data_IF_168356635962
#
_entry.id   IF_168356635962
#
_cell.length_a   1.000
_cell.length_b   1.000
_cell.length_c   1.000
_cell.angle_alpha   90.00
_cell.angle_beta   90.00
_cell.angle_gamma   90.00
#
_symmetry.space_group_name_H-M   'P 1'
#
loop_
_entity.id
_entity.type
_entity.pdbx_description
1 polymer ?
#
# COMPACT_ATOMS: atom_id res chain seq x y z
N UNK A 1 -38.19 4.94 9.35
CA UNK A 1 -36.65 4.99 9.33
C UNK A 1 -36.16 5.80 8.23
N UNK A 2 -35.67 6.60 8.07
CA UNK A 2 -34.86 7.29 6.74
C UNK A 2 -33.02 7.18 6.92
N UNK A 3 -33.28 6.46 5.66
CA UNK A 3 -31.65 6.28 5.54
C UNK A 3 -30.54 6.80 5.49
N UNK A 4 -29.80 7.58 5.90
CA UNK A 4 -28.29 7.88 5.68
C UNK A 4 -27.61 7.63 4.86
N UNK A 5 -26.92 8.37 4.05
CA UNK A 5 -26.00 7.52 3.41
C UNK A 5 -24.52 8.33 3.49
N UNK A 6 -23.56 7.60 2.97
CA UNK A 6 -22.16 7.92 2.84
C UNK A 6 -21.69 9.00 1.95
N UNK A 7 -20.99 10.22 2.31
CA UNK A 7 -20.37 10.96 1.15
C UNK A 7 -20.13 11.12 -0.16
N UNK A 8 -19.84 9.63 -0.33
CA UNK A 8 -19.66 9.10 -1.69
C UNK A 8 -20.90 9.05 -2.24
N UNK A 9 -21.80 8.46 -1.63
CA UNK A 9 -23.23 7.60 -1.95
C UNK A 9 -24.08 8.62 -2.12
N UNK A 10 -24.02 10.27 -1.53
CA UNK A 10 -24.70 11.33 -1.70
C UNK A 10 -24.19 11.90 -3.10
N UNK A 11 -23.00 11.71 -3.08
CA UNK A 11 -22.48 12.63 -4.14
C UNK A 11 -22.96 11.97 -6.03
N UNK A 12 -23.05 10.61 -5.52
CA UNK A 12 -23.49 9.52 -6.88
C UNK A 12 -24.88 9.81 -6.77
N UNK A 13 -25.84 9.91 -6.02
CA UNK A 13 -27.08 10.20 -6.24
C UNK A 13 -27.67 11.73 -6.46
N UNK A 14 -26.48 12.39 -5.99
CA UNK A 14 -26.61 13.94 -7.20
C UNK A 14 -25.59 14.72 -7.77
N UNK A 15 -25.40 13.52 -9.11
CA UNK A 15 -24.15 14.32 -9.89
C UNK A 15 -24.45 15.69 -10.50
N UNK A 16 -24.41 16.37 -9.08
CA UNK A 16 -24.09 18.11 -10.35
C UNK A 16 -22.44 18.23 -10.55
N UNK A 17 -22.42 19.40 -11.30
CA UNK A 17 -20.82 19.70 -11.24
C UNK A 17 -19.78 19.99 -10.22
N UNK A 18 -20.44 20.05 -9.47
CA UNK A 18 -20.03 20.12 -7.92
C UNK A 18 -19.67 19.10 -7.25
N UNK A 19 -20.36 18.20 -7.52
CA UNK A 19 -20.53 17.03 -7.13
C UNK A 19 -19.78 15.59 -7.78
N UNK A 20 -18.82 15.53 -8.38
CA UNK A 20 -18.51 14.86 -9.02
C UNK A 20 -17.56 13.30 -8.49
N UNK A 21 -17.81 12.60 -8.73
CA UNK A 21 -17.18 11.16 -7.99
C UNK A 21 -16.31 10.99 -9.27
N UNK A 22 -14.61 10.72 -8.69
CA UNK A 22 -13.75 9.95 -9.51
C UNK A 22 -14.16 8.47 -10.17
N UNK A 23 -13.90 8.35 -10.77
CA UNK A 23 -13.88 6.47 -10.78
C UNK A 23 -13.23 5.75 -9.74
N UNK A 24 -12.20 6.38 -9.51
CA UNK A 24 -12.10 5.06 -8.54
C UNK A 24 -12.45 4.78 -7.14
N UNK A 25 -12.94 5.88 -6.83
CA UNK A 25 -14.70 5.52 -5.89
C UNK A 25 -15.79 4.86 -6.15
N UNK A 26 -16.57 4.91 -7.03
CA UNK A 26 -17.35 4.02 -7.85
C UNK A 26 -16.90 3.39 -9.07
N UNK A 27 -16.84 2.18 -9.47
CA UNK A 27 -16.66 1.53 -10.86
C UNK A 27 -15.65 1.39 -11.44
N UNK A 28 -15.18 1.54 -10.32
CA UNK A 28 -12.62 1.60 -10.87
C UNK A 28 -12.76 0.26 -10.91
N UNK A 29 -11.88 -0.04 -12.25
CA UNK A 29 -11.31 -1.27 -12.19
C UNK A 29 -9.56 -1.54 -11.15
N UNK A 30 -10.36 -2.74 -10.43
CA UNK A 30 -9.08 -2.98 -9.51
C UNK A 30 -7.69 -3.92 -10.26
N UNK A 31 -6.91 -3.21 -10.11
CA UNK A 31 -5.66 -3.86 -10.84
C UNK A 31 -4.39 -4.34 -9.78
N UNK A 32 -3.74 -5.26 -9.74
CA UNK A 32 -2.89 -6.10 -9.35
C UNK A 32 -1.22 -5.95 -9.76
N UNK A 33 -0.44 -5.42 -8.92
CA UNK A 33 0.77 -5.85 -9.14
C UNK A 33 1.60 -6.53 -8.33
N UNK A 34 2.10 -7.74 -8.60
CA UNK A 34 2.59 -8.34 -7.38
C UNK A 34 4.16 -8.61 -7.69
N UNK A 35 5.48 -8.73 -6.72
CA UNK A 35 6.31 -8.41 -6.91
C UNK A 35 7.37 -9.34 -5.31
N UNK A 36 8.68 -9.52 -5.60
CA UNK A 36 9.37 -10.51 -5.35
C UNK A 36 10.53 -10.40 -4.68
N UNK A 37 11.46 -10.47 -3.49
CA UNK A 37 12.65 -9.72 -3.54
C UNK A 37 13.34 -10.66 -2.75
N UNK A 38 14.46 -11.07 -3.24
CA UNK A 38 15.11 -12.36 -2.20
C UNK A 38 16.33 -11.57 -1.76
N UNK A 39 16.17 -11.32 -0.52
CA UNK A 39 16.96 -10.24 0.51
C UNK A 39 18.52 -11.72 1.18
N UNK A 40 19.75 -11.34 0.64
CA UNK A 40 20.72 -11.98 0.63
C UNK A 40 21.70 -10.71 1.42
N UNK A 41 21.63 -10.94 3.02
CA UNK A 41 22.02 -9.98 3.56
C UNK A 41 22.05 -8.19 3.44
N UNK A 42 20.82 -7.90 3.21
CA UNK A 42 20.25 -6.61 3.34
C UNK A 42 20.56 -5.86 4.55
N UNK A 43 21.11 -4.75 4.03
CA UNK A 43 21.57 -3.81 5.65
C UNK A 43 19.96 -2.97 6.09
N UNK A 44 20.43 -2.88 7.23
CA UNK A 44 19.06 -2.47 8.08
C UNK A 44 19.15 -0.81 7.75
N UNK A 45 18.21 -0.32 7.82
CA UNK A 45 17.65 0.68 6.92
C UNK A 45 17.42 0.59 5.42
N UNK A 46 17.89 -0.13 4.39
CA UNK A 46 17.52 -0.38 3.43
C UNK A 46 15.88 -0.16 2.77
N UNK A 47 16.04 0.36 1.75
CA UNK A 47 14.27 -0.11 1.01
C UNK A 47 14.07 -0.94 -0.22
N UNK A 48 13.35 -1.52 -0.75
CA UNK A 48 13.21 -2.51 -1.39
C UNK A 48 11.82 -1.65 -1.93
N UNK A 49 12.03 -1.36 -3.17
CA UNK A 49 11.07 -0.72 -4.07
C UNK A 49 10.23 -2.11 -4.97
N UNK A 50 8.85 -2.16 -5.07
CA UNK A 50 7.97 -3.24 -5.24
C UNK A 50 6.94 -2.32 -6.25
N UNK A 51 6.65 -3.48 -6.78
CA UNK A 51 5.67 -3.15 -7.81
C UNK A 51 5.74 -2.20 -8.85
N UNK A 52 4.83 -1.40 -9.67
CA UNK A 52 5.24 -0.73 -10.72
C UNK A 52 5.22 0.78 -10.26
N UNK A 53 5.72 1.91 -11.09
CA UNK A 53 5.49 3.22 -10.76
C UNK A 53 3.88 3.14 -11.11
N UNK A 54 3.49 4.44 -9.97
CA UNK A 54 1.64 4.89 -10.04
C UNK A 54 1.73 5.92 -10.73
N UNK A 55 0.54 6.34 -11.38
CA UNK A 55 0.93 7.78 -11.48
C UNK A 55 -0.23 8.33 -10.65
N UNK A 56 0.15 9.85 -11.13
CA UNK A 56 -1.26 10.81 -10.35
C UNK A 56 -2.33 10.44 -9.92
N UNK A 57 -3.04 10.00 -9.05
CA UNK A 57 -4.17 9.90 -9.17
C UNK A 57 -4.88 8.70 -8.78
N UNK A 58 -4.44 7.66 -9.30
CA UNK A 58 -4.05 6.49 -8.79
C UNK A 58 -4.80 6.17 -6.85
N UNK A 59 -5.01 5.02 -6.87
CA UNK A 59 -5.62 4.59 -5.33
C UNK A 59 -4.83 3.28 -5.23
N UNK A 60 -4.64 3.57 -4.14
CA UNK A 60 -3.78 2.03 -3.97
C UNK A 60 -4.81 2.13 -2.70
N UNK A 61 -5.43 0.67 -2.69
CA UNK A 61 -6.70 0.25 -1.71
C UNK A 61 -5.63 -0.35 -1.03
N UNK A 62 -4.85 -1.51 -0.98
CA UNK A 62 -3.97 -2.56 0.15
C UNK A 62 -2.81 -3.01 -0.39
N UNK A 63 -1.96 -3.05 0.07
CA UNK A 63 -0.94 -3.76 -0.02
C UNK A 63 -0.68 -4.98 1.12
N UNK A 64 -0.27 -5.95 0.09
CA UNK A 64 -0.18 -7.40 0.61
C UNK A 64 0.92 -7.70 1.04
N UNK A 65 1.21 -8.60 2.51
CA UNK A 65 3.34 -8.78 2.49
C UNK A 65 3.19 -10.33 3.07
N UNK A 66 3.97 -11.13 2.49
CA UNK A 66 4.53 -12.30 3.21
C UNK A 66 5.91 -12.09 2.82
N UNK A 67 6.63 -13.01 3.76
CA UNK A 67 7.94 -12.98 3.88
C UNK A 67 8.47 -14.75 4.68
N UNK A 68 9.70 -14.92 4.63
CA UNK A 68 10.90 -15.88 5.36
C UNK A 68 10.70 -15.47 6.75
N UNK A 69 10.85 -15.65 7.71
CA UNK A 69 11.61 -15.01 8.56
C UNK A 69 13.05 -14.46 8.27
N UNK A 70 13.20 -13.35 7.91
CA UNK A 70 13.85 -12.55 7.36
C UNK A 70 15.36 -12.37 8.71
N UNK A 71 15.37 -12.69 9.93
CA UNK A 71 16.24 -12.26 10.81
C UNK A 71 15.65 -12.10 12.68
N UNK A 72 16.88 -12.17 13.11
CA UNK A 72 16.82 -11.48 14.38
C UNK A 72 16.33 -9.87 14.55
N UNK A 73 15.26 -9.32 15.23
CA UNK A 73 14.87 -7.84 15.41
C UNK A 73 14.10 -7.46 14.37
N UNK A 74 14.44 -8.14 13.04
CA UNK A 74 13.56 -7.36 11.64
C UNK A 74 12.52 -6.94 11.56
N UNK A 75 12.17 -5.66 11.23
CA UNK A 75 10.73 -5.45 10.93
C UNK A 75 10.87 -4.92 9.31
N UNK A 76 9.48 -5.11 8.47
CA UNK A 76 9.22 -4.02 7.69
C UNK A 76 8.11 -3.45 7.98
N UNK A 77 8.61 -2.24 7.00
CA UNK A 77 6.63 -0.91 7.17
C UNK A 77 6.72 -0.94 5.59
N UNK A 78 5.51 -0.51 5.82
CA UNK A 78 5.26 -0.53 4.17
C UNK A 78 4.58 1.53 3.19
N UNK A 79 5.35 1.95 2.84
CA UNK A 79 5.19 3.58 2.61
C UNK A 79 5.54 3.72 1.09
N UNK A 80 6.22 4.82 1.13
CA UNK A 80 7.00 5.53 -0.06
C UNK A 80 7.97 6.49 0.27
N UNK A 81 8.38 7.05 -0.84
CA UNK A 81 9.75 8.24 -0.52
C UNK A 81 9.37 9.52 0.55
N UNK A 82 8.23 9.77 0.45
CA UNK A 82 7.00 10.96 1.16
C UNK A 82 7.03 10.36 2.66
N UNK A 83 6.43 9.13 2.98
CA UNK A 83 5.93 8.52 4.23
C UNK A 83 6.35 7.13 4.35
N UNK A 84 7.44 6.58 5.02
CA UNK A 84 7.79 5.14 4.85
C UNK A 84 6.72 4.30 5.69
N UNK A 85 5.87 4.56 6.36
CA UNK A 85 5.17 3.85 6.91
C UNK A 85 3.11 4.53 6.38
N UNK A 86 3.33 4.88 5.22
CA UNK A 86 1.70 5.37 4.73
C UNK A 86 0.64 4.24 4.93
N UNK A 87 1.22 3.26 4.42
CA UNK A 87 0.53 1.79 4.34
C UNK A 87 0.39 0.92 5.36
N UNK A 88 1.77 0.85 6.28
CA UNK A 88 1.85 -0.08 7.46
C UNK A 88 3.12 0.54 8.02
N UNK A 89 3.21 0.32 9.03
CA UNK A 89 3.76 0.84 10.48
C UNK A 89 4.66 -0.27 10.68
N UNK A 90 6.07 -0.73 10.67
CA UNK A 90 6.44 -1.00 10.90
C UNK A 90 6.17 -2.92 11.56
N UNK A 91 6.12 -3.71 11.02
CA UNK A 91 5.98 -5.45 11.60
C UNK A 91 6.97 -6.47 11.43
N UNK A 92 7.37 -6.90 12.84
CA UNK A 92 8.51 -8.10 13.31
C UNK A 92 8.00 -8.52 11.82
N UNK A 93 9.13 -9.12 11.13
CA UNK A 93 9.29 -10.16 10.23
C UNK A 93 10.84 -10.86 10.84
N UNK A 94 10.27 -10.96 12.12
CA UNK A 94 11.52 -12.50 12.96
C UNK A 94 11.07 -13.27 12.55
N UNK A 95 9.62 -13.58 12.58
CA UNK A 95 8.92 -14.56 12.21
C UNK A 95 8.58 -14.69 10.75
N UNK A 96 8.20 -15.92 9.97
CA UNK A 96 7.56 -15.80 8.68
C UNK A 96 6.05 -15.38 8.59
N UNK A 97 5.80 -14.54 8.01
CA UNK A 97 4.50 -13.54 7.48
C UNK A 97 3.93 -13.94 6.44
N UNK A 98 2.73 -14.63 6.47
CA UNK A 98 1.97 -15.54 6.03
C UNK A 98 0.67 -14.34 5.51
N UNK A 99 0.72 -13.05 4.86
CA UNK A 99 -0.14 -12.45 4.55
C UNK A 99 -0.39 -11.63 5.14
N UNK A 100 0.29 -10.52 5.52
CA UNK A 100 -0.18 -9.56 6.46
C UNK A 100 -1.12 -8.61 4.99
N UNK A 101 -2.17 -8.02 5.25
CA UNK A 101 -2.99 -6.83 4.62
C UNK A 101 -2.86 -5.66 5.27
N UNK A 102 -2.02 -4.66 4.71
CA UNK A 102 -1.81 -3.48 4.87
C UNK A 102 -2.50 -2.43 4.07
N UNK A 103 -3.89 -1.62 4.73
CA UNK A 103 -4.54 -1.12 4.42
C UNK A 103 -4.12 0.32 4.71
N UNK A 104 -4.64 1.36 3.86
CA UNK A 104 -3.86 2.99 4.66
C UNK A 104 -4.53 3.51 5.51
N UNK A 105 -3.95 4.45 6.45
CA UNK A 105 -4.54 4.49 7.44
C UNK A 105 -6.22 5.39 7.67
N UNK A 106 -6.58 5.69 6.68
CA UNK A 106 -7.88 6.01 6.28
C UNK A 106 -8.92 5.29 6.25
N UNK A 107 -8.17 3.80 5.85
CA UNK A 107 -9.41 2.18 5.55
C UNK A 107 -10.31 2.99 4.03
N UNK A 108 -9.77 3.66 3.27
CA UNK A 108 -10.65 4.35 2.22
C UNK A 108 -9.64 4.24 1.06
N UNK A 109 -8.60 3.74 1.50
CA UNK A 109 -7.28 3.57 -0.07
C UNK A 109 -6.93 4.66 -0.01
N UNK A 110 -5.29 5.03 -0.35
CA UNK A 110 -4.74 6.49 -0.89
C UNK A 110 -4.09 6.79 -2.03
N UNK A 111 -4.89 8.13 -2.41
CA UNK A 111 -4.42 8.30 -3.71
C UNK A 111 -3.44 8.90 -4.43
N UNK A 112 -2.43 8.63 -5.13
CA UNK A 112 -1.03 9.39 -5.20
C UNK A 112 -1.07 10.82 -5.71
N UNK A 113 -0.78 11.70 -5.05
CA UNK A 113 -0.51 13.17 -4.86
C UNK A 113 0.51 13.71 -5.61
N UNK A 114 1.95 13.26 -5.94
CA UNK A 114 3.05 13.85 -6.20
C UNK A 114 3.95 12.93 -6.88
N UNK A 115 4.91 13.02 -6.97
CA UNK A 115 6.11 12.26 -7.54
C UNK A 115 6.72 11.38 -6.13
N UNK A 116 6.72 11.97 -4.83
CA UNK A 116 7.54 11.03 -4.19
C UNK A 116 6.39 9.44 -3.39
N UNK A 117 5.47 9.41 -3.93
CA UNK A 117 4.43 8.51 -3.28
C UNK A 117 4.39 7.76 -4.71
N UNK A 118 4.90 7.62 -5.64
CA UNK A 118 4.70 7.07 -6.80
C UNK A 118 4.79 5.71 -6.71
N UNK A 119 5.92 5.41 -5.92
CA UNK A 119 6.37 3.72 -6.06
C UNK A 119 6.75 3.64 -4.35
N UNK A 120 5.73 2.23 -4.63
CA UNK A 120 5.49 1.92 -3.13
C UNK A 120 6.94 1.28 -2.26
N UNK A 121 7.42 1.63 -1.58
CA UNK A 121 9.12 1.15 -0.85
C UNK A 121 8.53 -0.05 0.55
N UNK A 122 9.40 -0.85 0.43
CA UNK A 122 9.08 -1.30 2.23
C UNK A 122 11.06 -1.22 2.75
N UNK A 123 10.52 -0.68 4.04
CA UNK A 123 11.92 -0.13 4.57
C UNK A 123 12.12 -1.00 5.98
N UNK A 124 13.35 -1.57 5.30
CA UNK A 124 13.85 -2.55 6.51
C UNK A 124 14.41 -2.00 7.61
N UNK A 125 14.09 -2.65 9.02
CA UNK A 125 14.60 -2.00 10.24
C UNK A 125 14.81 -3.24 11.22
N UNK A 126 15.06 -2.96 12.06
CA UNK A 126 15.92 -3.41 13.22
C UNK A 126 17.06 -4.54 13.14
N UNK A 127 17.68 -5.29 11.85
CA UNK A 127 18.56 -5.75 11.79
C UNK A 127 18.61 -5.92 10.52
N UNK A 128 19.69 -6.91 9.70
CA UNK A 128 20.11 -7.33 8.55
C UNK A 128 19.03 -8.25 8.16
N UNK A 129 18.30 -8.61 7.28
CA UNK A 129 17.62 -9.48 6.36
C UNK A 129 18.16 -10.12 5.01
N UNK A 130 17.81 -11.61 5.42
CA UNK A 130 18.25 -12.71 4.52
C UNK A 130 16.69 -13.77 4.22
N UNK A 131 16.49 -13.62 3.09
CA UNK A 131 15.17 -14.51 2.64
C UNK A 131 14.36 -13.79 1.67
N UNK A 132 13.14 -14.43 1.52
CA UNK A 132 12.01 -13.64 0.72
C UNK A 132 11.31 -12.87 0.71
N UNK A 133 10.77 -11.95 0.23
CA UNK A 133 10.04 -10.96 0.93
C UNK A 133 8.53 -11.02 -1.13
N UNK A 134 7.27 -10.73 -0.68
CA UNK A 134 6.70 -11.29 -1.44
C UNK A 134 5.89 -10.19 -1.20
N UNK A 135 5.27 -9.44 -2.58
CA UNK A 135 4.05 -8.14 -2.09
C UNK A 135 3.52 -8.28 -3.22
N UNK A 136 2.00 -7.68 -2.92
CA UNK A 136 1.12 -7.66 -3.84
C UNK A 136 0.26 -6.33 -3.08
N UNK A 137 0.50 -5.56 -4.58
CA UNK A 137 -0.36 -4.21 -4.52
C UNK A 137 -1.47 -4.49 -5.47
N UNK A 138 -2.47 -4.11 -4.81
CA UNK A 138 -4.00 -3.54 -4.72
C UNK A 138 -4.14 -1.85 -5.21
N UNK A 139 -4.47 -2.05 -6.38
CA UNK A 139 -4.62 -0.28 -6.93
C UNK A 139 -6.11 -0.17 -7.82
N UNK A 140 -6.01 1.23 -7.73
CA UNK A 140 -7.19 1.32 -8.98
C UNK A 140 -6.47 2.42 -9.72
N UNK A 141 -6.80 2.60 -11.17
CA UNK A 141 -6.50 3.55 -11.95
C UNK A 141 -7.37 4.27 -12.27
N UNK A 142 -7.34 5.94 -12.00
CA UNK A 142 -7.86 7.03 -12.01
C UNK A 142 -8.13 7.11 -13.51
#
# INVERSE_FOLDING_TARGET
>A
MSAVYGANRTKYLDPTTTNTLSRGLFGGKLRVAVDSYEASTLTNGSTIAVGQTLAIGDKVVAVLLSCDALGTSTTLSIGDAGSATRYQAAVSTQSAVAGSIAIPADGMGYTVTGTDDTIILLTLGGGNATGTVKVTVLYVKE
#
